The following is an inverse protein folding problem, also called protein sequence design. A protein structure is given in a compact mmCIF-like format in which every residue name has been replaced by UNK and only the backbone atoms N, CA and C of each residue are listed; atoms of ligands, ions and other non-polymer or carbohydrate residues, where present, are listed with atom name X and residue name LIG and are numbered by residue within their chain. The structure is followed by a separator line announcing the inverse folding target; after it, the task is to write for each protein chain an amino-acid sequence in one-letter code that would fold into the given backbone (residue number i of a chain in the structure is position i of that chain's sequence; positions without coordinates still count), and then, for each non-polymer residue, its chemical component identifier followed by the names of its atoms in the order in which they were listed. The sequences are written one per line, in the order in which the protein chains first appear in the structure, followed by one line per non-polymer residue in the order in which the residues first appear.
data_IF_040652340607
#
_entry.id   IF_040652340607
#
_cell.length_a   1.000
_cell.length_b   1.000
_cell.length_c   1.000
_cell.angle_alpha   90.00
_cell.angle_beta   90.00
_cell.angle_gamma   90.00
#
_symmetry.space_group_name_H-M   'P 1'
#
loop_
_entity.id
_entity.type
_entity.pdbx_description
1 polymer ?
#
# COMPACT_ATOMS: atom_id res chain seq x y z
N UNK A 1 -27.11 -18.28 9.16
CA UNK A 1 -25.86 -17.92 10.44
C UNK A 1 -25.54 -16.87 10.96
N UNK A 2 -26.39 -15.74 11.37
CA UNK A 2 -25.03 -14.80 12.08
C UNK A 2 -24.03 -14.63 11.79
N UNK A 3 -22.63 -13.76 11.43
CA UNK A 3 -21.76 -13.47 12.05
C UNK A 3 -21.41 -13.20 13.19
N UNK A 4 -20.45 -13.96 14.01
CA UNK A 4 -20.02 -13.58 15.43
C UNK A 4 -19.25 -12.17 15.40
N UNK A 5 -19.87 -10.85 15.32
CA UNK A 5 -19.39 -9.72 15.66
C UNK A 5 -18.50 -10.55 16.63
N UNK A 6 -17.14 -10.15 16.27
CA UNK A 6 -15.76 -9.61 17.62
C UNK A 6 -15.95 -8.43 18.25
N UNK A 7 -16.86 -9.19 19.60
CA UNK A 7 -16.81 -8.36 20.69
C UNK A 7 -15.92 -7.52 20.60
N UNK A 8 -15.67 -6.05 20.86
CA UNK A 8 -14.29 -5.26 21.25
C UNK A 8 -13.66 -5.68 22.65
N UNK A 9 -12.69 -6.38 22.92
CA UNK A 9 -11.84 -6.79 23.65
C UNK A 9 -12.15 -5.21 24.36
N UNK A 10 -12.91 -5.14 25.79
CA UNK A 10 -13.25 -4.39 26.83
C UNK A 10 -11.98 -4.43 27.56
N UNK A 11 -11.70 -3.20 27.82
CA UNK A 11 -9.88 -3.18 28.77
C UNK A 11 -10.30 -4.05 30.23
N UNK A 12 -8.97 -4.43 30.74
CA UNK A 12 -9.27 -4.72 32.01
C UNK A 12 -9.83 -3.64 33.14
N UNK A 13 -10.87 -4.19 34.19
CA UNK A 13 -11.39 -3.00 34.99
C UNK A 13 -9.80 -2.29 35.74
N UNK A 14 -9.79 -1.08 36.57
CA UNK A 14 -8.66 -0.98 36.74
C UNK A 14 -8.27 -1.11 37.77
N UNK A 15 -9.83 -1.88 38.78
CA UNK A 15 -8.95 -2.63 40.30
C UNK A 15 -8.49 -4.20 39.66
N UNK A 16 -8.67 -4.85 38.63
CA UNK A 16 -8.59 -6.07 38.33
C UNK A 16 -6.43 -5.56 38.07
N UNK A 17 -6.37 -4.48 37.27
CA UNK A 17 -5.05 -4.77 36.66
C UNK A 17 -3.93 -4.25 37.52
N UNK A 18 -4.17 -2.89 38.61
CA UNK A 18 -3.76 -2.46 40.01
C UNK A 18 -3.61 -4.44 40.75
N UNK A 19 -4.41 -5.47 40.96
CA UNK A 19 -4.34 -5.61 41.40
C UNK A 19 -3.09 -7.19 40.79
N UNK A 20 -3.50 -7.38 39.15
CA UNK A 20 -2.06 -7.91 38.89
C UNK A 20 -0.79 -7.36 39.06
N UNK A 21 -0.69 -5.83 39.19
CA UNK A 21 0.06 -5.28 39.27
C UNK A 21 0.99 -5.17 40.78
N UNK A 22 0.47 -5.44 41.85
CA UNK A 22 0.49 -5.81 42.90
C UNK A 22 1.18 -7.05 43.18
N UNK A 23 -0.06 -8.35 42.46
CA UNK A 23 0.26 -9.79 42.95
C UNK A 23 1.71 -9.76 41.95
N UNK A 24 2.15 -9.36 41.10
CA UNK A 24 4.15 -8.87 39.91
C UNK A 24 4.70 -8.53 41.13
N UNK A 25 4.69 -7.40 41.75
CA UNK A 25 5.79 -6.52 41.73
C UNK A 25 5.76 -6.22 43.23
N UNK A 26 4.92 -6.48 44.19
CA UNK A 26 5.09 -6.99 45.54
C UNK A 26 4.86 -8.36 45.96
N UNK A 27 4.09 -9.02 45.53
CA UNK A 27 4.20 -10.23 45.72
C UNK A 27 5.26 -11.35 45.38
N UNK A 28 5.82 -10.79 43.87
CA UNK A 28 7.24 -11.33 43.08
C UNK A 28 6.60 -12.83 42.58
N UNK A 29 5.29 -12.70 41.94
CA UNK A 29 4.50 -14.19 41.34
C UNK A 29 4.71 -14.09 39.73
N UNK A 30 4.97 -14.90 39.29
CA UNK A 30 5.45 -15.30 37.43
C UNK A 30 3.87 -14.98 36.82
N UNK A 31 3.78 -14.90 35.65
CA UNK A 31 2.85 -14.72 35.21
C UNK A 31 1.46 -16.23 35.08
N UNK A 32 2.71 -17.35 35.28
CA UNK A 32 1.66 -18.72 35.24
C UNK A 32 0.67 -18.58 36.83
N UNK A 33 1.81 -17.96 37.65
CA UNK A 33 0.64 -18.21 39.37
C UNK A 33 0.06 -17.32 38.72
N UNK A 34 -0.60 -16.28 38.45
CA UNK A 34 -1.43 -14.99 38.95
C UNK A 34 -2.19 -15.48 38.13
N UNK A 35 -2.33 -16.36 36.68
CA UNK A 35 -3.33 -16.64 35.97
C UNK A 35 -3.98 -18.06 36.85
N UNK A 36 -3.19 -18.83 37.23
CA UNK A 36 -3.51 -19.69 38.21
C UNK A 36 -4.56 -19.08 39.12
N UNK A 37 -4.76 -18.34 39.40
CA UNK A 37 -5.27 -17.25 40.44
C UNK A 37 -6.55 -16.69 39.89
N UNK A 38 -6.17 -16.16 38.82
CA UNK A 38 -7.42 -15.37 37.97
C UNK A 38 -7.36 -16.23 36.32
N UNK A 39 -7.81 -17.36 36.18
CA UNK A 39 -7.99 -18.04 34.99
C UNK A 39 -9.01 -17.21 33.72
N UNK A 40 -9.70 -16.60 34.15
CA UNK A 40 -10.67 -15.60 33.43
C UNK A 40 -9.85 -14.74 32.61
N UNK A 41 -8.39 -14.42 33.12
CA UNK A 41 -7.51 -13.45 32.51
C UNK A 41 -6.71 -13.97 31.55
N UNK A 42 -6.36 -14.23 30.20
CA UNK A 42 -5.03 -14.85 29.43
C UNK A 42 -3.85 -14.31 30.14
N UNK A 43 -2.65 -15.60 29.90
CA UNK A 43 -1.80 -15.09 30.44
C UNK A 43 -1.10 -13.96 29.50
N UNK A 44 -0.65 -13.90 28.50
CA UNK A 44 -1.14 -12.90 27.29
C UNK A 44 -1.76 -11.10 27.77
N UNK A 45 -2.18 -11.00 28.51
CA UNK A 45 -3.21 -9.95 28.89
C UNK A 45 -2.66 -9.77 30.04
N UNK A 46 -2.44 -10.69 31.01
CA UNK A 46 -1.36 -10.07 32.09
C UNK A 46 0.22 -9.62 32.14
N UNK A 47 0.62 -10.31 31.14
CA UNK A 47 2.24 -9.59 30.76
C UNK A 47 2.19 -8.42 30.03
N UNK A 48 0.55 -7.99 29.13
CA UNK A 48 0.64 -6.83 28.26
C UNK A 48 0.22 -5.79 29.46
N UNK A 49 -0.60 -6.16 30.53
CA UNK A 49 -1.36 -5.01 31.67
C UNK A 49 -0.02 -4.80 32.38
N UNK A 50 0.94 -5.59 33.08
CA UNK A 50 2.46 -5.02 33.74
C UNK A 50 3.26 -4.75 32.83
N UNK A 51 3.05 -4.84 31.81
CA UNK A 51 4.20 -3.59 30.81
C UNK A 51 3.60 -3.15 30.45
N UNK A 52 2.41 -2.29 30.48
CA UNK A 52 1.55 -1.28 29.91
C UNK A 52 1.11 -0.28 31.42
N UNK A 53 1.35 -0.67 32.33
CA UNK A 53 0.38 0.20 33.44
C UNK A 53 1.38 1.00 34.02
N UNK A 54 2.94 0.89 33.77
CA UNK A 54 3.77 2.17 33.50
C UNK A 54 3.45 3.54 32.53
N UNK A 55 2.69 3.42 31.37
CA UNK A 55 2.78 4.21 30.59
C UNK A 55 1.35 4.64 30.48
N UNK A 56 0.53 3.92 31.55
CA UNK A 56 -0.92 4.55 31.77
C UNK A 56 -0.92 5.79 32.02
N UNK A 57 -2.06 7.19 31.54
CA UNK A 57 -2.60 8.06 32.22
C UNK A 57 -3.99 8.11 32.60
N UNK A 58 -4.65 8.46 33.93
CA UNK A 58 -5.57 8.32 34.23
C UNK A 58 -6.55 7.72 34.18
N UNK A 59 -5.62 6.34 34.42
CA UNK A 59 -6.00 4.97 34.59
C UNK A 59 -6.77 4.42 32.95
N UNK A 60 -6.48 5.10 32.01
CA UNK A 60 -6.45 4.48 30.30
C UNK A 60 -5.18 4.30 29.76
N UNK A 61 -5.27 3.28 29.08
CA UNK A 61 -4.70 3.29 28.05
C UNK A 61 -4.45 4.65 26.52
N UNK A 62 -2.88 4.73 26.40
CA UNK A 62 -2.83 5.84 25.56
C UNK A 62 -3.18 4.95 24.31
N UNK A 63 -4.26 5.74 23.65
CA UNK A 63 -4.23 5.68 22.04
C UNK A 63 -2.61 4.94 21.14
N UNK A 64 -2.87 4.04 20.58
CA UNK A 64 -1.86 3.92 19.74
C UNK A 64 -1.31 4.72 19.38
N UNK A 65 0.11 5.04 19.56
CA UNK A 65 0.77 5.99 18.60
C UNK A 65 0.74 5.70 17.23
N UNK A 66 -0.36 6.48 16.17
CA UNK A 66 -0.33 6.57 15.07
C UNK A 66 1.25 6.81 13.87
N UNK A 67 1.05 6.70 12.83
CA UNK A 67 2.16 7.18 12.16
C UNK A 67 2.29 8.48 12.77
N UNK A 68 3.16 9.07 12.90
CA UNK A 68 3.42 10.97 13.37
C UNK A 68 2.89 11.57 11.92
N UNK A 69 1.99 12.39 12.29
CA UNK A 69 1.48 13.06 11.22
C UNK A 69 1.98 14.09 10.64
N UNK A 70 2.09 13.77 9.24
CA UNK A 70 3.14 14.52 8.48
C UNK A 70 3.23 16.07 8.32
N UNK A 71 1.85 16.54 9.16
CA UNK A 71 1.49 17.96 9.21
C UNK A 71 1.49 18.40 10.57
N UNK A 72 2.33 19.58 10.89
CA UNK A 72 2.22 20.40 12.46
C UNK A 72 1.21 21.25 12.30
N UNK A 73 0.64 21.02 13.84
CA UNK A 73 -0.89 21.85 14.26
C UNK A 73 -1.14 23.09 12.88
N UNK A 74 -0.12 23.70 13.32
CA UNK A 74 -0.15 25.13 12.42
C UNK A 74 -0.41 25.33 10.78
N UNK A 75 0.10 24.01 10.09
CA UNK A 75 -0.19 23.69 8.94
C UNK A 75 -1.53 23.59 8.39
N UNK A 76 -2.14 22.22 9.62
CA UNK A 76 -3.68 22.10 9.27
C UNK A 76 -4.37 23.59 9.23
N UNK A 77 -4.16 23.88 10.58
CA UNK A 77 -5.05 25.28 10.90
C UNK A 77 -4.97 26.48 9.45
N UNK A 78 -3.28 26.64 8.98
CA UNK A 78 -3.64 27.53 7.21
C UNK A 78 -3.86 26.87 6.03
N UNK A 79 -3.96 25.56 6.29
CA UNK A 79 -4.92 24.66 5.16
C UNK A 79 -6.67 25.20 5.35
N UNK A 80 -6.91 24.83 7.13
CA UNK A 80 -8.66 25.31 6.74
C UNK A 80 -8.59 25.99 6.45
N UNK A 81 -7.71 27.46 6.77
CA UNK A 81 -7.74 28.71 6.73
C UNK A 81 -7.98 29.62 5.23
N UNK A 82 -7.26 28.78 4.49
CA UNK A 82 -7.34 28.64 2.85
C UNK A 82 -8.33 28.02 2.28
N UNK A 83 -8.79 26.89 2.82
CA UNK A 83 -10.04 26.22 1.92
C UNK A 83 -11.19 27.08 2.37
N UNK A 84 -11.57 27.98 3.27
CA UNK A 84 -12.50 28.65 3.85
C UNK A 84 -12.23 30.27 3.05
N UNK A 85 -11.21 30.80 2.73
CA UNK A 85 -11.28 31.57 1.87
C UNK A 85 -11.32 31.77 0.41
N UNK A 86 -11.09 30.48 -0.18
CA UNK A 86 -11.43 30.37 -1.49
C UNK A 86 -12.09 28.52 -1.39
N UNK A 87 -12.83 28.44 -1.28
CA UNK A 87 -13.58 26.96 -1.73
C UNK A 87 -13.16 26.12 -2.74
N UNK A 88 -12.76 27.29 -3.92
CA UNK A 88 -12.06 26.53 -5.12
C UNK A 88 -10.73 26.37 -4.96
N UNK A 89 -10.02 26.34 -4.26
CA UNK A 89 -7.86 26.36 -4.19
C UNK A 89 -8.29 24.93 -4.68
N UNK A 90 -6.74 24.85 -5.44
CA UNK A 90 -6.78 23.92 -6.10
C UNK A 90 -5.98 23.02 -4.88
N UNK A 91 -6.11 21.62 -5.18
CA UNK A 91 -5.37 20.69 -4.58
C UNK A 91 -3.81 21.11 -4.42
N UNK A 92 -3.17 21.24 -5.52
CA UNK A 92 -1.78 21.42 -6.04
C UNK A 92 -1.19 23.19 -4.97
N UNK A 93 -2.36 24.02 -5.22
CA UNK A 93 -2.19 25.19 -4.58
C UNK A 93 -2.17 25.11 -2.86
N UNK A 94 -3.13 23.89 -2.35
CA UNK A 94 -2.90 23.89 -0.88
C UNK A 94 -1.56 23.02 -0.43
N UNK A 95 -0.94 21.96 -1.15
CA UNK A 95 0.03 21.52 -1.23
C UNK A 95 1.29 22.02 -1.07
N UNK A 96 1.75 23.36 -1.50
CA UNK A 96 2.51 24.61 -2.10
C UNK A 96 2.46 24.96 -0.64
N UNK A 97 1.22 25.51 -0.36
CA UNK A 97 1.17 26.53 1.22
C UNK A 97 1.36 25.52 2.33
N UNK A 98 1.82 24.44 2.46
CA UNK A 98 2.55 23.90 3.94
C UNK A 98 3.77 23.34 3.59
N UNK A 99 4.67 23.65 2.68
CA UNK A 99 5.35 23.16 1.82
C UNK A 99 5.67 21.33 1.51
N UNK A 100 4.77 21.25 1.90
CA UNK A 100 4.28 19.29 1.64
C UNK A 100 4.24 19.18 0.24
N UNK A 101 5.82 19.34 -0.71
CA UNK A 101 6.22 18.46 -1.59
C UNK A 101 6.24 17.46 -1.30
N UNK A 102 5.35 16.34 -2.08
CA UNK A 102 5.52 15.17 -2.16
C UNK A 102 5.75 14.33 -3.27
N UNK A 103 6.93 13.94 -3.50
CA UNK A 103 8.24 13.47 -4.48
C UNK A 103 7.27 12.33 -4.62
N UNK A 104 6.45 12.20 -5.88
CA UNK A 104 5.24 10.95 -6.00
C UNK A 104 6.27 10.87 -7.71
N UNK A 105 6.14 9.73 -7.87
CA UNK A 105 6.41 9.38 -9.39
C UNK A 105 5.24 8.49 -9.39
N UNK A 106 4.96 8.03 -10.39
CA UNK A 106 3.92 7.49 -10.81
C UNK A 106 4.72 5.63 -11.99
N UNK A 107 4.55 4.61 -11.76
CA UNK A 107 5.36 3.94 -12.80
C UNK A 107 4.30 3.30 -13.92
N UNK A 108 4.71 2.81 -15.05
CA UNK A 108 4.01 1.87 -15.91
C UNK A 108 5.51 0.61 -15.89
N UNK A 109 4.97 -0.47 -16.00
CA UNK A 109 5.46 -2.03 -16.27
C UNK A 109 4.70 -2.54 -16.91
N UNK A 110 4.89 -3.87 -17.80
CA UNK A 110 4.36 -4.65 -17.89
C UNK A 110 5.42 -6.59 -17.64
N UNK A 111 5.00 -7.52 -17.67
CA UNK A 111 5.45 -8.26 -18.04
C UNK A 111 5.02 -9.76 -18.37
N UNK A 112 5.90 -10.63 -18.74
CA UNK A 112 5.17 -11.76 -19.51
C UNK A 112 6.25 -13.16 -18.94
N UNK A 113 5.85 -14.41 -19.30
CA UNK A 113 6.63 -15.34 -18.46
C UNK A 113 8.06 -15.34 -17.85
N UNK A 114 8.89 -14.61 -19.02
CA UNK A 114 10.41 -15.07 -18.91
C UNK A 114 10.58 -13.65 -19.66
N UNK A 115 10.45 -12.51 -19.63
CA UNK A 115 10.34 -11.37 -19.88
C UNK A 115 9.51 -10.10 -19.24
N UNK A 116 10.00 -8.93 -19.37
CA UNK A 116 9.60 -7.57 -18.93
C UNK A 116 9.77 -6.23 -19.59
N UNK A 117 8.90 -5.74 -19.66
CA UNK A 117 9.37 -3.92 -20.21
C UNK A 117 10.37 -3.36 -19.49
N UNK A 118 10.65 -2.43 -20.17
CA UNK A 118 11.33 -1.16 -19.16
C UNK A 118 10.56 -0.82 -18.06
N UNK A 119 10.96 0.16 -17.74
CA UNK A 119 10.04 0.61 -15.84
C UNK A 119 9.70 2.14 -16.58
N UNK A 120 8.60 2.18 -17.05
CA UNK A 120 8.58 3.38 -17.24
C UNK A 120 7.97 4.59 -16.10
N UNK A 121 8.76 5.75 -15.85
CA UNK A 121 8.48 6.92 -15.40
C UNK A 121 7.27 7.86 -15.67
N UNK A 122 5.71 7.69 -15.31
CA UNK A 122 4.70 8.50 -16.02
C UNK A 122 4.54 9.90 -15.54
N UNK A 123 4.88 10.60 -16.66
CA UNK A 123 4.72 11.88 -16.62
C UNK A 123 3.76 12.85 -16.50
N UNK A 124 3.02 13.65 -15.99
CA UNK A 124 1.38 14.30 -16.38
C UNK A 124 1.80 15.53 -17.35
N UNK A 125 1.51 14.71 -18.34
CA UNK A 125 1.32 16.02 -19.74
C UNK A 125 0.47 17.56 -19.38
N UNK A 126 0.10 17.96 -18.08
CA UNK A 126 -0.23 19.04 -17.62
C UNK A 126 -1.89 19.29 -18.13
N UNK A 127 -2.62 18.44 -19.16
CA UNK A 127 -4.13 18.88 -19.34
C UNK A 127 -5.00 18.08 -18.38
N UNK A 128 -4.75 17.36 -17.82
CA UNK A 128 -5.50 16.99 -16.61
C UNK A 128 -5.52 17.83 -15.10
N UNK A 129 -6.75 18.32 -15.09
CA UNK A 129 -7.46 19.36 -14.16
C UNK A 129 -6.42 18.88 -12.60
N UNK A 130 -6.46 18.14 -11.94
CA UNK A 130 -5.30 17.53 -10.72
C UNK A 130 -4.19 16.63 -11.35
N UNK A 131 -3.48 17.03 -12.11
CA UNK A 131 -1.99 16.44 -12.73
C UNK A 131 -1.64 14.95 -12.63
N UNK A 132 -2.84 14.28 -12.79
CA UNK A 132 -2.91 12.98 -12.92
C UNK A 132 -2.79 12.35 -13.94
N UNK A 133 -2.57 10.99 -14.24
CA UNK A 133 -2.05 10.51 -15.99
C UNK A 133 -3.27 10.55 -16.97
N UNK A 134 -3.12 11.35 -17.80
CA UNK A 134 -4.12 10.92 -18.92
C UNK A 134 -4.55 9.76 -19.77
N UNK A 135 -5.20 9.16 -20.24
CA UNK A 135 -5.00 8.37 -21.52
C UNK A 135 -4.07 8.66 -22.52
N UNK A 136 -4.09 9.79 -22.97
CA UNK A 136 -2.85 10.21 -24.05
C UNK A 136 -1.21 10.07 -23.45
N UNK A 137 -1.26 10.00 -22.38
CA UNK A 137 0.20 9.41 -21.67
C UNK A 137 0.44 7.90 -21.62
N UNK A 138 -0.66 7.36 -21.63
CA UNK A 138 -0.54 5.85 -21.55
C UNK A 138 -0.94 5.06 -22.79
N UNK A 139 -1.61 5.54 -23.42
CA UNK A 139 -1.52 5.30 -25.31
C UNK A 139 -0.03 5.73 -25.72
N UNK A 140 0.65 6.84 -25.43
CA UNK A 140 2.03 6.37 -26.02
C UNK A 140 3.18 5.57 -25.26
N UNK A 141 2.92 5.34 -24.20
CA UNK A 141 4.15 4.34 -23.44
C UNK A 141 3.33 2.86 -24.14
N UNK A 142 1.80 2.52 -24.15
CA UNK A 142 1.71 1.08 -24.38
C UNK A 142 2.20 0.69 -26.18
N UNK A 143 2.48 2.19 -27.02
CA UNK A 143 2.65 2.03 -28.20
C UNK A 143 4.17 1.66 -28.28
N UNK A 144 4.87 2.65 -27.11
CA UNK A 144 6.30 2.43 -27.17
C UNK A 144 6.65 0.85 -26.57
N UNK A 145 6.37 0.23 -25.53
CA UNK A 145 6.47 -0.42 -24.50
C UNK A 145 5.44 -1.90 -25.04
N UNK A 146 4.40 -1.96 -25.48
CA UNK A 146 3.75 -3.52 -25.74
C UNK A 146 4.03 -3.85 -26.68
N UNK A 147 5.04 -3.54 -28.06
CA UNK A 147 5.14 -4.42 -29.15
C UNK A 147 6.93 -5.14 -28.66
N UNK A 148 7.32 -4.89 -27.85
CA UNK A 148 8.49 -5.62 -27.11
C UNK A 148 8.50 -6.96 -26.73
N UNK A 149 6.89 -6.74 -26.08
CA UNK A 149 6.04 -7.82 -25.15
C UNK A 149 5.54 -8.72 -25.87
N UNK A 150 4.62 -8.33 -26.43
CA UNK A 150 3.63 -8.69 -27.09
C UNK A 150 3.52 -9.09 -28.67
N UNK A 151 2.43 -10.32 -28.66
CA UNK A 151 2.23 -10.67 -30.35
C UNK A 151 1.15 -10.42 -30.94
N UNK A 152 0.90 -10.65 -31.96
CA UNK A 152 -0.47 -10.77 -32.59
C UNK A 152 -1.49 -12.16 -31.88
N UNK A 153 -2.25 -11.83 -31.21
CA UNK A 153 -3.28 -12.71 -30.97
C UNK A 153 -2.28 -13.12 -29.34
N UNK A 154 -1.84 -12.40 -28.68
CA UNK A 154 -1.80 -12.70 -27.19
C UNK A 154 -2.82 -11.90 -26.13
N UNK A 155 -2.65 -12.42 -25.40
CA UNK A 155 -4.13 -12.05 -24.28
C UNK A 155 -3.21 -11.06 -23.30
N UNK A 156 -3.74 -9.86 -23.37
CA UNK A 156 -3.21 -8.18 -22.57
C UNK A 156 -4.18 -8.65 -21.43
N UNK A 157 -3.61 -8.66 -19.89
CA UNK A 157 -4.20 -8.13 -19.05
C UNK A 157 -3.83 -6.58 -18.56
N UNK A 158 -5.06 -6.02 -17.99
CA UNK A 158 -4.68 -4.85 -17.42
C UNK A 158 -5.96 -4.31 -16.30
N UNK A 159 -5.90 -3.75 -15.48
CA UNK A 159 -6.87 -3.31 -14.44
C UNK A 159 -8.24 -2.85 -15.32
N UNK A 160 -9.20 -2.81 -14.53
CA UNK A 160 -10.23 -1.61 -15.20
C UNK A 160 -10.16 -0.33 -14.91
N UNK A 161 -9.07 0.62 -14.66
CA UNK A 161 -8.78 2.24 -14.16
C UNK A 161 -9.36 2.82 -15.65
N UNK A 162 -10.25 4.11 -15.29
CA UNK A 162 -10.68 4.81 -16.15
C UNK A 162 -9.60 5.03 -17.76
N UNK A 163 -8.59 5.56 -16.92
CA UNK A 163 -7.36 5.50 -18.38
C UNK A 163 -7.09 4.31 -19.34
N UNK A 164 -6.95 2.74 -18.57
CA UNK A 164 -7.33 1.74 -19.40
C UNK A 164 -8.36 1.52 -20.68
N UNK A 165 -9.46 2.26 -19.71
CA UNK A 165 -10.51 1.42 -20.29
C UNK A 165 -11.21 2.66 -21.54
N UNK A 166 -10.29 3.85 -22.01
CA UNK A 166 -10.57 4.99 -22.57
C UNK A 166 -10.63 4.23 -24.04
N UNK A 167 -11.33 5.08 -24.55
CA UNK A 167 -12.01 4.66 -25.93
C UNK A 167 -10.29 4.41 -27.19
N UNK A 168 -9.50 5.35 -27.06
CA UNK A 168 -8.03 5.64 -27.55
C UNK A 168 -7.04 4.45 -27.20
N UNK A 169 -7.22 4.06 -26.10
CA UNK A 169 -6.58 2.64 -25.98
C UNK A 169 -7.10 1.24 -25.84
N UNK A 170 -8.54 1.20 -26.19
CA UNK A 170 -8.71 0.42 -26.32
C UNK A 170 -8.46 0.10 -28.32
N UNK A 171 -9.01 0.83 -29.04
CA UNK A 171 -8.48 1.34 -30.19
C UNK A 171 -7.49 0.69 -30.44
N UNK A 172 -5.82 1.45 -29.69
CA UNK A 172 -5.19 0.89 -30.04
C UNK A 172 -4.37 -0.81 -29.75
N UNK A 173 -5.10 -1.35 -28.58
CA UNK A 173 -4.93 -2.66 -28.29
C UNK A 173 -5.91 -3.55 -29.84
N UNK A 174 -6.51 -3.02 -30.22
CA UNK A 174 -7.32 -3.83 -31.09
C UNK A 174 -6.48 -3.33 -32.49
N UNK A 175 -5.71 -2.55 -32.56
CA UNK A 175 -5.21 -2.17 -33.95
C UNK A 175 -3.85 -3.08 -33.92
N UNK A 176 -3.30 -3.33 -32.04
CA UNK A 176 -2.10 -3.95 -32.37
C UNK A 176 -2.67 -5.78 -32.10
N UNK A 177 -3.68 -6.32 -32.37
CA UNK A 177 -4.69 -7.30 -32.74
C UNK A 177 -4.72 -8.11 -31.73
N UNK A 178 -4.51 -7.43 -29.65
CA UNK A 178 -4.48 -8.04 -28.90
C UNK A 178 -5.35 -8.28 -28.08
N UNK A 179 -5.74 -9.20 -27.60
CA UNK A 179 -7.09 -9.37 -26.87
C UNK A 179 -6.86 -8.71 -25.47
N UNK A 180 -7.98 -8.21 -24.89
CA UNK A 180 -7.77 -7.58 -23.56
C UNK A 180 -8.52 -8.88 -22.74
N UNK A 181 -7.73 -9.31 -21.62
CA UNK A 181 -8.57 -9.97 -20.28
C UNK A 181 -9.74 -9.28 -20.20
N UNK A 182 -10.79 -10.03 -19.61
CA UNK A 182 -12.07 -9.49 -18.87
C UNK A 182 -11.39 -9.62 -17.36
N UNK A 183 -10.76 -8.40 -16.70
CA UNK A 183 -10.73 -8.43 -15.10
C UNK A 183 -11.83 -8.38 -14.46
N UNK A 184 -11.87 -9.18 -13.14
CA UNK A 184 -12.94 -8.48 -11.89
C UNK A 184 -12.33 -7.83 -11.42
N UNK A 185 -13.58 -6.20 -10.78
CA UNK A 185 -13.08 -5.00 -10.45
C UNK A 185 -12.63 -5.56 -8.65
N UNK A 186 -11.98 -4.54 -8.59
CA UNK A 186 -11.14 -4.60 -7.31
C UNK A 186 -10.37 -5.82 -6.85
N UNK A 187 -9.53 -6.41 -7.69
CA UNK A 187 -8.96 -8.04 -7.42
C UNK A 187 -7.55 -7.78 -7.33
N UNK A 188 -6.74 -6.98 -6.63
CA UNK A 188 -5.02 -6.93 -6.79
C UNK A 188 -4.43 -8.17 -6.61
N UNK A 189 -5.25 -9.07 -5.49
CA UNK A 189 -4.28 -10.41 -5.12
C UNK A 189 -4.44 -11.30 -6.99
N UNK A 190 -5.37 -11.00 -7.71
CA UNK A 190 -5.32 -11.81 -9.00
C UNK A 190 -4.06 -10.86 -9.85
N UNK A 191 -3.56 -10.14 -10.02
CA UNK A 191 -2.48 -9.64 -10.41
C UNK A 191 -1.21 -9.78 -9.88
N UNK A 192 -0.57 -10.30 -10.62
CA UNK A 192 0.44 -10.59 -10.18
C UNK A 192 1.64 -9.85 -10.43
N UNK A 193 2.00 -8.40 -10.86
CA UNK A 193 2.40 -7.42 -11.07
C UNK A 193 2.74 -7.01 -9.53
N UNK A 194 1.22 -6.97 -8.59
CA UNK A 194 1.27 -6.42 -7.61
C UNK A 194 2.38 -7.26 -6.28
N UNK A 195 2.79 -8.40 -6.74
CA UNK A 195 3.62 -8.60 -6.31
C UNK A 195 5.52 -8.24 -6.18
N UNK A 196 4.85 -8.10 -8.05
CA UNK A 196 6.75 -7.65 -8.77
C UNK A 196 6.93 -5.66 -7.71
N UNK A 197 5.93 -5.12 -7.77
CA UNK A 197 5.77 -3.91 -6.89
C UNK A 197 6.38 -4.03 -5.41
N UNK A 198 5.96 -4.97 -4.80
CA UNK A 198 6.13 -5.13 -3.52
C UNK A 198 7.61 -5.71 -3.35
N UNK A 199 7.94 -6.27 -4.43
CA UNK A 199 9.57 -6.83 -3.53
C UNK A 199 10.30 -5.62 -4.64
N UNK A 200 9.74 -4.56 -5.49
CA UNK A 200 10.45 -3.55 -5.73
C UNK A 200 11.06 -2.64 -4.68
N UNK A 201 9.52 -2.53 -3.45
CA UNK A 201 10.08 -1.51 -2.45
C UNK A 201 10.32 -2.09 -1.76
N UNK A 202 10.51 -3.80 -1.68
CA UNK A 202 11.72 -4.37 -0.84
C UNK A 202 13.45 -3.79 -0.75
N UNK A 203 13.81 -4.19 -2.36
CA UNK A 203 14.89 -3.63 -2.84
C UNK A 203 15.35 -2.17 -2.64
N UNK A 204 14.60 -1.56 -3.33
CA UNK A 204 14.44 0.16 -3.27
C UNK A 204 15.48 -0.05 -1.66
N UNK A 205 14.23 -0.36 -0.48
CA UNK A 205 14.78 0.14 1.09
C UNK A 205 15.49 -0.27 1.63
N UNK A 206 16.46 -1.41 0.83
CA UNK A 206 17.35 -2.23 1.26
C UNK A 206 18.89 -1.53 0.70
N UNK A 207 18.93 -1.37 -0.44
CA UNK A 207 19.59 -0.54 -1.44
C UNK A 207 19.78 0.58 -1.49
N UNK A 208 18.77 1.36 -1.50
CA UNK A 208 18.68 2.67 -1.09
C UNK A 208 18.02 3.67 0.25
N UNK A 209 18.67 2.87 1.54
CA UNK A 209 18.06 3.43 2.69
C UNK A 209 18.06 4.93 2.89
N UNK A 210 18.91 5.77 2.20
CA UNK A 210 19.00 6.68 2.30
C UNK A 210 18.03 7.77 2.00
N UNK A 211 16.93 7.14 1.18
CA UNK A 211 15.82 7.50 0.37
C UNK A 211 15.06 7.68 1.53
N UNK A 212 14.61 6.69 2.31
CA UNK A 212 13.51 6.80 3.81
C UNK A 212 12.78 8.08 4.12
N UNK A 213 14.43 8.99 4.64
CA UNK A 213 14.46 10.18 4.98
C UNK A 213 15.30 11.30 4.40
N UNK A 214 14.87 11.24 2.95
CA UNK A 214 15.07 12.28 1.72
C UNK A 214 14.46 13.40 2.29
N UNK A 215 15.03 14.28 1.86
CA UNK A 215 14.16 15.78 1.77
C UNK A 215 13.42 15.36 0.54
N UNK A 216 11.87 15.86 0.18
CA UNK A 216 11.45 16.08 -0.73
C UNK A 216 11.74 17.54 -1.77
N UNK A 217 12.55 17.02 -2.87
CA UNK A 217 12.92 17.94 -3.32
C UNK A 217 13.63 16.80 -5.06
N UNK A 218 13.45 17.69 -6.57
CA UNK A 218 13.82 17.10 -7.56
C UNK A 218 14.95 16.10 -7.69
N UNK A 219 15.96 16.67 -6.83
CA UNK A 219 17.20 15.73 -6.49
C UNK A 219 16.73 14.40 -6.16
N UNK A 220 15.96 13.98 -5.22
CA UNK A 220 15.17 13.11 -4.69
C UNK A 220 14.31 12.24 -5.47
N UNK A 221 13.93 12.83 -6.42
CA UNK A 221 12.59 12.58 -6.77
C UNK A 221 13.47 11.62 -8.06
N UNK A 222 14.26 12.20 -8.72
CA UNK A 222 15.29 11.65 -9.68
C UNK A 222 16.38 10.74 -9.37
N UNK A 223 16.35 10.72 -7.87
CA UNK A 223 17.35 9.03 -7.35
C UNK A 223 16.10 8.12 -6.93
N UNK A 224 15.02 8.72 -6.52
CA UNK A 224 14.04 7.38 -6.41
C UNK A 224 13.71 7.04 -7.70
N UNK A 225 13.66 7.55 -8.98
CA UNK A 225 13.50 6.92 -10.11
C UNK A 225 14.47 6.15 -10.60
N UNK A 226 15.75 6.38 -10.76
CA UNK A 226 16.81 5.54 -11.11
C UNK A 226 16.79 4.20 -9.85
N UNK A 227 16.77 4.16 -8.38
CA UNK A 227 16.56 3.32 -7.35
C UNK A 227 15.66 2.58 -7.85
N UNK A 228 14.20 2.82 -8.35
CA UNK A 228 13.00 2.38 -9.00
C UNK A 228 13.46 1.66 -10.38
N UNK A 229 14.14 2.09 -11.17
CA UNK A 229 14.57 1.67 -11.97
C UNK A 229 15.66 0.20 -12.05
N UNK A 230 16.67 0.50 -11.29
CA UNK A 230 17.53 -0.49 -11.01
C UNK A 230 16.82 -1.79 -9.91
N UNK A 231 16.10 -1.27 -9.17
CA UNK A 231 15.36 -2.23 -8.73
C UNK A 231 14.55 -3.49 -9.53
N UNK A 232 14.04 -2.73 -10.39
CA UNK A 232 12.98 -3.61 -11.46
C UNK A 232 14.25 -4.01 -12.30
N UNK A 233 15.02 -3.79 -12.59
CA UNK A 233 16.12 -4.53 -13.66
C UNK A 233 16.62 -5.40 -12.96
N UNK A 234 17.18 -5.42 -11.35
CA UNK A 234 17.58 -6.72 -10.44
C UNK A 234 16.82 -7.60 -10.33
N UNK A 235 15.53 -7.45 -10.82
CA UNK A 235 14.64 -8.87 -10.68
C UNK A 235 14.99 -9.75 -11.43
N UNK A 236 15.13 -10.85 -10.55
CA UNK A 236 15.71 -11.72 -11.82
C UNK A 236 14.27 -12.64 -12.56
N UNK A 237 14.65 -13.18 -13.66
CA UNK A 237 13.38 -13.64 -14.69
C UNK A 237 12.81 -15.00 -13.93
N UNK A 238 13.04 -15.46 -12.90
CA UNK A 238 12.73 -17.04 -12.10
C UNK A 238 11.51 -16.52 -11.30
N UNK A 239 11.72 -14.85 -10.71
CA UNK A 239 10.49 -14.27 -10.18
C UNK A 239 9.49 -14.28 -11.25
N UNK A 240 9.59 -13.88 -12.09
CA UNK A 240 8.57 -13.78 -13.46
C UNK A 240 7.71 -14.85 -13.78
N UNK A 241 8.51 -16.21 -13.71
CA UNK A 241 8.15 -17.33 -14.45
C UNK A 241 7.33 -18.12 -12.93
N UNK A 242 7.75 -17.78 -11.99
CA UNK A 242 7.14 -18.76 -10.57
C UNK A 242 5.67 -17.75 -10.03
N UNK A 243 5.35 -16.30 -10.46
CA UNK A 243 4.48 -15.44 -10.34
C UNK A 243 3.71 -16.22 -11.89
N UNK A 244 3.74 -16.17 -12.93
CA UNK A 244 2.84 -16.74 -14.05
C UNK A 244 2.41 -17.94 -13.24
N UNK A 245 3.53 -19.44 -12.45
CA UNK A 245 2.84 -20.14 -12.41
C UNK A 245 2.01 -20.35 -11.03
N UNK A 246 2.06 -19.14 -10.62
CA UNK A 246 0.88 -19.13 -9.61
C UNK A 246 -0.09 -18.77 -9.82
N UNK A 247 -0.64 -18.06 -10.76
CA UNK A 247 -1.97 -17.89 -11.53
C UNK A 247 -2.97 -18.81 -11.18
N UNK A 248 -3.07 -20.61 -11.54
CA UNK A 248 -3.70 -20.77 -11.18
C UNK A 248 -4.37 -21.59 -9.64
N UNK A 249 -3.68 -21.37 -8.59
CA UNK A 249 -3.39 -21.52 -7.57
C UNK A 249 -3.93 -20.10 -7.05
N UNK A 250 -3.98 -19.11 -7.61
CA UNK A 250 -4.57 -17.71 -6.87
C UNK A 250 -6.27 -17.50 -7.74
N UNK A 251 -6.63 -18.15 -8.67
CA UNK A 251 -7.61 -18.31 -9.11
C UNK A 251 -8.42 -19.55 -7.84
N UNK A 252 -8.09 -20.59 -7.68
CA UNK A 252 -8.61 -21.66 -6.47
C UNK A 252 -8.49 -20.79 -5.45
N UNK A 253 -7.99 -19.70 -4.97
CA UNK A 253 -8.08 -19.28 -3.86
C UNK A 253 -9.38 -17.94 -3.67
N UNK A 254 -9.26 -17.29 -4.99
CA UNK A 254 -10.60 -16.61 -5.27
C UNK A 254 -11.66 -17.31 -5.46
N UNK A 255 -11.60 -18.57 -5.95
CA UNK A 255 -12.79 -19.64 -5.75
C UNK A 255 -13.38 -20.18 -4.57
N UNK A 256 -12.34 -20.41 -3.71
CA UNK A 256 -12.28 -21.22 -2.28
C UNK A 256 -12.91 -19.64 -1.35
N UNK A 257 -12.37 -18.72 -1.55
CA UNK A 257 -13.07 -17.82 -0.82
C UNK A 257 -14.47 -16.47 -1.22
N UNK A 258 -14.98 -17.79 -1.87
CA UNK A 258 -16.30 -16.99 -2.84
C UNK A 258 -16.06 -15.46 -2.94
N UNK A 259 -14.77 -15.25 -3.97
CA UNK A 259 -14.99 -13.76 -4.87
C UNK A 259 -14.10 -12.96 -3.45
N UNK A 260 -13.72 -13.20 -1.91
CA UNK A 260 -13.81 -12.36 -0.94
C UNK A 260 -12.06 -12.45 -1.09
N UNK A 261 -11.22 -11.71 -0.18
CA UNK A 261 -9.72 -11.20 -0.36
C UNK A 261 -8.53 -12.77 -0.01
N UNK A 262 -7.91 -13.12 -0.88
CA UNK A 262 -6.88 -13.96 -0.48
C UNK A 262 -5.70 -13.50 -0.04
N UNK A 263 -4.77 -14.20 0.32
CA UNK A 263 -3.42 -14.16 0.81
C UNK A 263 -2.27 -13.56 0.01
N UNK A 264 -3.12 -13.36 -1.39
CA UNK A 264 -1.87 -13.06 -2.35
C UNK A 264 -1.66 -11.09 -2.54
#
# INVERSE_FOLDING_TARGET
MAPRRRTARRELDPCMRARICELHTSARWGYKRIHKVHPEIPISTIRNTIKKEQERVNQRSLPRSGQPSKLSSEQKENLIQLTKENPHIKYYELQESVDMRCSKTMFWAAFRYNMRTSLVPLTSDGSSRGGGITATVIRQTYMNQLPELLENGDIFMQDNAPVHTAHIIRDLLREMQVEVMIWPPYSPDLNPIENLWAIMKTIIRQDHPELENAPDNDTTLYALIQAGIEAWESIQERVLRNLSDSMPHRVQAVLNADGWYTKY
#
